data_IF_836699701495
#
_entry.id   IF_836699701495
#
_cell.length_a   1.000
_cell.length_b   1.000
_cell.length_c   1.000
_cell.angle_alpha   90.00
_cell.angle_beta   90.00
_cell.angle_gamma   90.00
#
_symmetry.space_group_name_H-M   'P 1'
#
loop_
_entity.id
_entity.type
_entity.pdbx_description
1 polymer ?
#
# COMPACT_ATOMS: atom_id res chain seq x y z
N UNK A 1 -19.86 23.34 -23.94
CA UNK A 1 -20.68 21.87 -22.85
C UNK A 1 -19.82 21.14 -22.81
N UNK A 2 -19.24 20.59 -21.61
CA UNK A 2 -18.74 19.20 -21.15
C UNK A 2 -19.58 18.22 -21.48
N UNK A 3 -19.31 16.88 -22.62
CA UNK A 3 -19.73 15.63 -22.82
C UNK A 3 -19.80 14.91 -21.72
N UNK A 4 -21.11 15.11 -21.01
CA UNK A 4 -21.42 13.50 -19.98
C UNK A 4 -21.72 12.85 -20.76
N UNK A 5 -21.24 11.60 -21.00
CA UNK A 5 -21.44 10.66 -21.41
C UNK A 5 -20.77 9.33 -20.91
N UNK A 6 -21.11 7.83 -21.76
CA UNK A 6 -20.26 6.59 -21.29
C UNK A 6 -18.83 6.64 -20.88
N UNK A 7 -18.20 7.34 -21.93
CA UNK A 7 -17.02 8.20 -22.13
C UNK A 7 -16.33 8.84 -20.97
N UNK A 8 -16.82 9.34 -20.18
CA UNK A 8 -16.74 10.28 -19.42
C UNK A 8 -16.29 8.96 -17.97
N UNK A 9 -16.80 7.75 -18.15
CA UNK A 9 -16.63 7.28 -16.98
C UNK A 9 -15.19 6.12 -17.08
N UNK A 10 -13.92 6.71 -16.03
CA UNK A 10 -12.57 5.96 -16.07
C UNK A 10 -12.80 4.74 -15.19
N UNK A 11 -13.09 3.94 -15.83
CA UNK A 11 -12.06 2.27 -15.14
C UNK A 11 -10.87 2.43 -14.80
N UNK A 12 -10.27 2.65 -13.68
CA UNK A 12 -8.50 2.39 -13.05
C UNK A 12 -8.28 1.32 -13.10
N UNK A 13 -6.97 0.66 -13.70
CA UNK A 13 -6.38 -0.72 -13.48
C UNK A 13 -5.42 -1.17 -12.88
N UNK A 14 -5.21 -1.91 -12.50
CA UNK A 14 -3.53 -2.91 -11.43
C UNK A 14 -3.61 -1.66 -10.08
N UNK A 15 -2.68 -1.09 -9.98
CA UNK A 15 -2.39 -0.06 -9.01
C UNK A 15 -2.98 1.57 -9.13
N UNK A 16 -3.32 1.75 -10.83
CA UNK A 16 -3.93 2.88 -10.84
C UNK A 16 -4.69 3.71 -9.53
N UNK A 17 -5.68 2.82 -8.83
CA UNK A 17 -6.69 3.40 -8.09
C UNK A 17 -6.00 3.62 -6.45
N UNK A 18 -4.62 2.95 -6.23
CA UNK A 18 -3.69 3.37 -4.81
C UNK A 18 -3.57 4.10 -5.34
N UNK A 19 -2.72 4.32 -6.63
CA UNK A 19 -1.40 5.76 -6.72
C UNK A 19 -2.56 7.17 -7.03
N UNK A 20 -3.46 6.91 -7.58
CA UNK A 20 -4.45 8.42 -7.53
C UNK A 20 -5.19 8.32 -6.45
N UNK A 21 -5.97 8.03 -5.42
CA UNK A 21 -6.40 7.57 -4.00
C UNK A 21 -5.17 7.27 -2.90
N UNK A 22 -4.37 7.55 -2.78
CA UNK A 22 -3.55 6.44 -1.69
C UNK A 22 -4.06 6.66 -0.34
N UNK A 23 -5.02 7.71 -0.06
CA UNK A 23 -6.26 8.29 1.68
C UNK A 23 -6.31 6.83 1.86
N UNK A 24 -7.54 6.19 0.94
CA UNK A 24 -8.11 5.19 1.17
C UNK A 24 -7.33 3.79 1.32
N UNK A 25 -5.62 3.79 0.97
CA UNK A 25 -4.86 2.23 1.03
C UNK A 25 -3.84 2.74 2.24
N UNK A 26 -3.34 3.70 2.02
CA UNK A 26 -2.46 4.52 3.27
C UNK A 26 -2.31 5.31 3.90
N UNK A 27 -1.26 5.60 4.96
CA UNK A 27 -1.42 7.13 5.48
C UNK A 27 -0.96 7.80 5.31
N UNK A 28 -1.28 9.02 4.77
CA UNK A 28 -0.49 10.03 3.48
C UNK A 28 0.20 11.07 4.42
N UNK A 29 -0.10 11.27 6.15
CA UNK A 29 1.11 12.04 6.94
C UNK A 29 2.57 11.73 6.80
N UNK A 30 2.56 10.14 6.68
CA UNK A 30 4.01 9.57 6.80
C UNK A 30 4.24 8.12 6.69
N UNK A 31 5.07 7.54 6.24
CA UNK A 31 5.61 6.23 5.21
C UNK A 31 5.12 5.15 6.52
N UNK A 32 5.32 5.12 7.52
CA UNK A 32 4.93 4.22 8.66
C UNK A 32 4.21 2.99 8.21
N UNK A 33 3.02 3.66 8.05
CA UNK A 33 1.53 2.57 7.18
C UNK A 33 2.38 1.60 6.52
N UNK A 34 2.78 2.17 5.37
CA UNK A 34 3.61 0.82 4.41
C UNK A 34 4.33 0.00 4.99
N UNK A 35 5.62 0.66 6.00
CA UNK A 35 6.44 -0.55 6.93
C UNK A 35 5.79 -1.37 7.17
N UNK A 36 4.56 -0.87 8.25
CA UNK A 36 3.60 -1.78 9.24
C UNK A 36 3.17 -2.73 8.26
N UNK A 37 2.50 -2.54 7.42
CA UNK A 37 2.08 -3.59 6.72
C UNK A 37 3.11 -4.68 6.27
N UNK A 38 4.05 -4.24 5.47
CA UNK A 38 5.34 -5.41 5.41
C UNK A 38 6.11 -6.32 6.83
N UNK A 39 5.41 -5.48 8.06
CA UNK A 39 5.94 -6.21 9.11
C UNK A 39 4.71 -7.22 9.35
N UNK A 40 3.63 -6.87 9.40
CA UNK A 40 2.12 -7.47 9.64
C UNK A 40 2.40 -8.75 8.80
N UNK A 41 2.59 -8.86 7.39
CA UNK A 41 3.04 -10.07 6.79
C UNK A 41 4.18 -11.01 7.26
N UNK A 42 5.29 -10.34 7.42
CA UNK A 42 6.17 -11.30 8.18
C UNK A 42 5.79 -11.81 9.41
N UNK A 43 4.62 -11.40 10.50
CA UNK A 43 4.47 -11.59 11.24
C UNK A 43 3.38 -12.66 11.33
N UNK A 44 2.64 -12.76 9.99
CA UNK A 44 1.87 -13.79 9.69
C UNK A 44 2.27 -15.01 9.44
N UNK A 45 3.86 -14.73 9.08
CA UNK A 45 4.53 -16.20 8.49
C UNK A 45 5.55 -16.37 9.69
N UNK A 46 5.36 -16.04 10.80
CA UNK A 46 6.17 -16.05 11.65
C UNK A 46 5.29 -16.75 12.83
N UNK A 47 3.87 -16.44 12.88
CA UNK A 47 2.30 -16.87 13.34
C UNK A 47 2.38 -18.49 12.88
N UNK A 48 2.18 -18.54 11.82
CA UNK A 48 2.10 -20.13 10.55
C UNK A 48 3.57 -21.22 11.12
N UNK A 49 4.61 -20.34 11.95
CA UNK A 49 5.91 -21.07 12.39
C UNK A 49 6.69 -21.20 11.52
N UNK A 50 6.55 -20.19 10.09
CA UNK A 50 7.79 -20.34 9.28
C UNK A 50 8.67 -19.27 9.45
N UNK A 51 8.85 -18.28 10.39
CA UNK A 51 9.45 -17.25 10.93
C UNK A 51 9.70 -17.52 12.17
N UNK A 52 10.94 -17.40 12.84
CA UNK A 52 11.58 -17.34 14.24
C UNK A 52 12.36 -16.03 14.43
N UNK A 53 12.86 -15.15 13.55
CA UNK A 53 13.02 -13.97 14.11
C UNK A 53 12.59 -12.52 12.17
N UNK A 54 12.47 -11.83 13.32
CA UNK A 54 12.03 -10.58 12.40
C UNK A 54 13.40 -9.41 12.61
N UNK A 55 13.82 -8.89 11.64
CA UNK A 55 14.70 -8.32 11.50
C UNK A 55 14.49 -6.80 10.78
N UNK A 56 14.13 -5.57 11.58
CA UNK A 56 14.32 -4.29 10.55
C UNK A 56 15.23 -3.55 10.23
N UNK A 57 15.38 -2.60 9.78
CA UNK A 57 16.78 -2.07 9.51
C UNK A 57 16.47 -0.94 8.46
N UNK A 58 16.52 0.60 9.17
CA UNK A 58 16.42 1.88 8.54
C UNK A 58 17.74 2.10 7.29
N UNK A 59 18.09 2.70 6.25
CA UNK A 59 19.09 2.74 5.62
C UNK A 59 18.89 4.39 5.48
N UNK A 60 20.26 4.63 5.36
CA UNK A 60 20.97 6.20 5.12
C UNK A 60 19.70 7.23 4.10
N UNK A 61 19.42 6.54 2.96
CA UNK A 61 18.96 7.06 2.00
C UNK A 61 17.84 7.12 2.21
N UNK A 62 16.73 6.50 2.70
CA UNK A 62 15.73 6.69 2.92
C UNK A 62 14.70 5.70 1.98
#
# INVERSE_FOLDING_TARGET
KQVYDASAIQALKGLEPVRRMPGMYTHTVHPLHIVQEAIDNAVDEALAGHGKRISVRVYKDG
#
